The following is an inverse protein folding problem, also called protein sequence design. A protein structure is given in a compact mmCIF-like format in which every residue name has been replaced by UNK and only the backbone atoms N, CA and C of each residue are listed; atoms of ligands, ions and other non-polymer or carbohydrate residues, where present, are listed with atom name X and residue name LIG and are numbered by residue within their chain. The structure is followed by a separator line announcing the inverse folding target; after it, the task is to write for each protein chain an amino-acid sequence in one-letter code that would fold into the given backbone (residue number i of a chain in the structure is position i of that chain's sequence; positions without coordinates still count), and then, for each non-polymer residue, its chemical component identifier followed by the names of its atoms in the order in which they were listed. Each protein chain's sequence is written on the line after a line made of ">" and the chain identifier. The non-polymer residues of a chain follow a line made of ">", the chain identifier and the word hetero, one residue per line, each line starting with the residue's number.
data_IF_392851247712
#
_entry.id   IF_392851247712
#
_cell.length_a   1.000
_cell.length_b   1.000
_cell.length_c   1.000
_cell.angle_alpha   90.00
_cell.angle_beta   90.00
_cell.angle_gamma   90.00
#
_symmetry.space_group_name_H-M   'P 1'
#
loop_
_entity.id
_entity.type
_entity.pdbx_description
1 polymer ?
#
# COMPACT_ATOMS: atom_id res chain seq x y z
N UNK A 1 25.74 -5.17 -9.54
CA UNK A 1 25.73 -6.51 -9.01
C UNK A 1 25.04 -6.68 -7.69
N UNK A 2 23.95 -7.14 -7.30
CA UNK A 2 23.30 -6.54 -5.81
C UNK A 2 24.25 -7.89 -4.73
N UNK A 3 24.50 -6.95 -3.50
CA UNK A 3 25.29 -7.93 -2.46
C UNK A 3 24.22 -9.47 -2.40
N UNK A 4 25.03 -10.19 -2.18
CA UNK A 4 24.04 -11.61 -1.29
C UNK A 4 23.22 -11.10 -0.28
N UNK A 5 21.63 -11.79 -0.59
CA UNK A 5 20.52 -11.45 0.14
C UNK A 5 19.54 -10.14 0.08
N UNK A 6 20.44 -9.76 -0.73
CA UNK A 6 20.04 -7.80 -0.93
C UNK A 6 18.87 -8.25 -2.35
N UNK A 7 17.81 -7.29 -2.33
CA UNK A 7 16.64 -7.29 -3.63
C UNK A 7 17.04 -5.92 -3.54
N UNK A 8 15.87 -5.92 -5.65
CA UNK A 8 15.87 -4.57 -5.79
C UNK A 8 14.68 -3.58 -5.07
N UNK A 9 14.78 -2.61 -4.63
CA UNK A 9 13.70 -1.49 -3.70
C UNK A 9 12.71 -1.21 -4.84
N UNK A 10 11.68 -2.35 -5.64
CA UNK A 10 10.93 -2.04 -6.72
C UNK A 10 9.34 -0.97 -5.75
N UNK A 11 9.36 -1.00 -4.68
CA UNK A 11 7.95 -0.44 -3.90
C UNK A 11 8.16 1.10 -4.24
N UNK A 12 9.39 1.56 -4.04
CA UNK A 12 9.86 2.73 -4.47
C UNK A 12 9.45 3.60 -6.20
N UNK A 13 9.97 2.71 -6.68
CA UNK A 13 9.41 2.76 -8.18
C UNK A 13 7.61 2.52 -8.47
N UNK A 14 7.08 1.82 -7.57
CA UNK A 14 5.92 1.22 -7.62
C UNK A 14 4.71 2.91 -7.32
N UNK A 15 5.12 2.81 -5.99
CA UNK A 15 4.65 4.32 -4.97
C UNK A 15 5.00 5.70 -5.98
N UNK A 16 6.12 5.66 -6.42
CA UNK A 16 6.63 6.88 -7.23
C UNK A 16 5.66 6.97 -8.65
N UNK A 17 5.04 5.86 -9.31
CA UNK A 17 4.20 5.91 -10.63
C UNK A 17 2.56 6.03 -9.49
N UNK A 18 2.55 5.57 -8.43
CA UNK A 18 0.79 5.91 -8.76
C UNK A 18 0.34 7.09 -7.83
N UNK A 19 1.53 7.64 -7.23
CA UNK A 19 1.75 9.07 -6.96
C UNK A 19 1.60 9.87 -7.80
N UNK A 20 2.25 9.85 -8.88
CA UNK A 20 2.29 11.09 -10.00
C UNK A 20 0.82 10.61 -10.82
N UNK A 21 0.18 9.51 -10.87
CA UNK A 21 -0.52 9.06 -11.51
C UNK A 21 -2.03 10.23 -10.81
N UNK A 22 -1.53 10.19 -9.54
CA UNK A 22 -3.15 10.89 -8.65
C UNK A 22 -2.68 12.23 -8.35
N UNK A 23 -1.48 12.98 -9.28
CA UNK A 23 -1.48 14.11 -10.00
C UNK A 23 -0.46 14.58 -8.91
N UNK A 24 0.01 14.03 -8.01
CA UNK A 24 1.83 14.64 -6.71
C UNK A 24 2.48 14.76 -7.44
N UNK A 25 3.18 16.13 -7.00
CA UNK A 25 4.50 16.63 -7.80
C UNK A 25 5.40 15.21 -6.30
N UNK A 26 6.47 14.73 -6.60
CA UNK A 26 6.82 13.63 -6.02
C UNK A 26 8.44 13.97 -5.90
N UNK A 27 8.71 14.63 -4.54
CA UNK A 27 10.48 14.21 -4.07
C UNK A 27 11.16 13.16 -3.36
N UNK A 28 11.35 12.61 -4.45
CA UNK A 28 11.85 11.06 -4.35
C UNK A 28 13.52 11.33 -3.49
N UNK A 29 13.45 10.99 -2.32
CA UNK A 29 14.48 10.83 -1.21
C UNK A 29 15.39 9.44 -1.88
N UNK A 30 15.33 8.67 -2.24
CA UNK A 30 16.15 7.54 -2.92
C UNK A 30 16.08 6.41 -1.46
N UNK A 31 16.87 5.50 -1.21
CA UNK A 31 17.25 4.69 -0.23
C UNK A 31 17.93 5.54 0.56
N UNK A 32 17.23 5.86 2.16
CA UNK A 32 17.87 6.08 3.52
C UNK A 32 18.34 5.18 4.40
N UNK A 33 19.41 5.92 4.91
CA UNK A 33 21.07 4.85 4.96
C UNK A 33 20.15 4.41 6.22
N UNK A 34 20.34 2.80 6.74
CA UNK A 34 19.23 2.19 7.99
C UNK A 34 20.21 2.94 9.82
N UNK A 35 19.84 3.88 10.13
CA UNK A 35 20.15 4.26 11.16
C UNK A 35 19.38 5.17 11.35
N UNK A 36 19.32 5.61 12.74
CA UNK A 36 18.27 6.74 13.06
C UNK A 36 18.66 8.35 12.86
N UNK A 37 19.61 8.48 12.70
CA UNK A 37 20.28 9.91 12.40
C UNK A 37 20.11 10.15 11.18
N UNK A 38 20.00 8.92 9.80
CA UNK A 38 19.82 9.56 8.73
C UNK A 38 18.37 9.26 8.45
N UNK A 39 17.36 8.67 9.39
CA UNK A 39 16.06 8.24 9.14
C UNK A 39 15.32 9.65 9.53
N UNK A 40 15.72 10.50 10.97
CA UNK A 40 15.25 11.50 11.16
C UNK A 40 16.13 12.80 10.39
N UNK A 41 16.94 12.74 9.51
CA UNK A 41 17.24 13.90 8.87
C UNK A 41 16.85 13.65 7.45
N UNK A 42 16.09 12.60 6.62
CA UNK A 42 15.26 12.10 5.90
C UNK A 42 13.89 12.76 5.66
N UNK A 43 13.41 12.34 7.63
CA UNK A 43 12.37 12.96 7.72
C UNK A 43 11.98 14.48 7.67
N UNK A 44 12.94 14.92 8.12
CA UNK A 44 12.98 16.74 8.49
C UNK A 44 13.30 17.37 6.97
N UNK A 45 14.13 16.96 5.99
CA UNK A 45 14.32 16.95 4.68
C UNK A 45 13.16 16.98 3.77
N UNK A 46 12.36 15.85 3.94
CA UNK A 46 10.69 16.06 3.58
C UNK A 46 9.75 16.42 3.78
N UNK A 47 9.71 16.25 5.51
CA UNK A 47 8.64 17.64 5.57
C UNK A 47 8.81 19.06 5.20
N UNK A 48 9.94 19.22 5.17
CA UNK A 48 10.52 20.87 4.81
C UNK A 48 10.18 21.33 3.08
N UNK A 49 9.51 20.10 2.82
CA UNK A 49 9.38 20.33 1.03
C UNK A 49 7.84 19.59 0.49
N UNK A 50 7.30 19.18 1.86
CA UNK A 50 6.18 18.01 0.89
C UNK A 50 4.95 17.53 2.04
N UNK A 51 4.11 17.64 1.51
CA UNK A 51 2.80 17.68 2.50
C UNK A 51 2.64 16.39 3.11
N UNK A 52 2.84 15.17 2.29
CA UNK A 52 2.53 13.86 2.77
C UNK A 52 4.11 13.35 2.15
N UNK A 53 4.23 12.74 3.71
CA UNK A 53 5.71 12.00 3.54
C UNK A 53 5.59 10.69 3.29
N UNK A 54 5.58 9.84 2.25
CA UNK A 54 5.30 8.35 2.16
C UNK A 54 6.70 7.54 2.19
N UNK A 55 6.63 6.50 3.04
CA UNK A 55 7.32 5.78 3.73
C UNK A 55 7.24 3.93 3.45
N UNK A 56 7.93 3.10 2.98
CA UNK A 56 7.71 1.94 2.88
C UNK A 56 9.01 0.98 3.40
N UNK A 57 8.56 0.35 4.27
CA UNK A 57 9.12 -0.65 5.35
C UNK A 57 9.22 -0.03 6.78
N UNK A 58 10.45 -0.41 7.58
CA UNK A 58 9.64 -0.08 9.13
C UNK A 58 8.96 0.35 9.64
N UNK A 59 7.67 -0.04 9.44
CA UNK A 59 6.71 -0.52 10.02
C UNK A 59 5.63 -1.79 10.71
N UNK A 60 7.01 -2.23 10.61
CA UNK A 60 6.39 -3.55 11.02
C UNK A 60 7.17 -3.59 12.79
N UNK A 61 6.82 -5.05 13.57
CA UNK A 61 7.24 -5.14 14.60
C UNK A 61 8.65 -5.60 14.94
N UNK A 62 9.31 -5.64 13.84
CA UNK A 62 10.76 -5.70 13.94
C UNK A 62 11.29 -4.95 15.19
N UNK A 63 12.54 -4.82 15.73
CA UNK A 63 13.54 -4.57 17.14
C UNK A 63 14.35 -3.38 16.22
N UNK A 64 15.22 -3.75 14.84
CA UNK A 64 15.60 -2.85 14.43
C UNK A 64 15.31 -2.02 13.14
N UNK A 65 13.73 -1.33 13.34
CA UNK A 65 13.26 -0.03 12.85
C UNK A 65 13.41 0.97 13.29
N UNK A 66 14.07 2.04 12.68
CA UNK A 66 14.67 3.37 12.84
C UNK A 66 13.48 4.20 12.55
N UNK A 67 12.37 4.03 11.58
CA UNK A 67 11.40 5.07 11.52
C UNK A 67 11.04 5.82 12.44
N UNK A 68 10.32 4.46 13.28
CA UNK A 68 9.02 4.73 14.68
C UNK A 68 9.82 5.62 15.41
N UNK A 69 10.70 4.84 15.70
CA UNK A 69 12.00 6.35 17.01
C UNK A 69 12.17 7.72 16.26
N UNK A 70 12.64 7.39 14.59
CA UNK A 70 12.80 8.83 14.51
C UNK A 70 11.53 9.14 14.27
N UNK A 71 10.38 9.06 13.64
CA UNK A 71 9.30 9.98 13.50
C UNK A 71 8.51 10.57 14.89
N UNK A 72 8.70 9.58 15.90
CA UNK A 72 7.97 10.20 17.40
C UNK A 72 9.15 11.41 18.01
N UNK A 73 10.43 11.23 17.69
CA UNK A 73 11.23 12.30 17.69
C UNK A 73 11.28 14.08 16.95
N UNK A 74 11.17 13.63 15.57
CA UNK A 74 10.52 14.91 14.76
C UNK A 74 8.97 15.13 14.82
N UNK A 75 8.07 13.93 15.77
CA UNK A 75 6.46 14.42 15.63
C UNK A 75 5.93 13.62 16.02
N UNK A 76 4.89 12.83 15.85
CA UNK A 76 4.07 11.77 16.43
C UNK A 76 4.16 10.66 14.97
N UNK A 77 3.52 9.72 15.52
CA UNK A 77 3.67 8.45 14.97
C UNK A 77 2.55 7.54 16.03
N UNK A 78 1.42 6.80 15.57
CA UNK A 78 0.66 6.04 15.55
C UNK A 78 0.59 4.85 14.94
N UNK A 79 0.73 3.14 15.33
CA UNK A 79 0.73 2.25 14.17
C UNK A 79 -0.31 1.72 14.39
N UNK A 80 -1.16 1.00 13.04
CA UNK A 80 -2.33 0.16 13.33
C UNK A 80 -2.12 -1.34 12.75
N UNK A 81 -2.53 -2.35 13.27
CA UNK A 81 -2.84 -3.20 12.03
C UNK A 81 -4.57 -3.18 12.20
N UNK A 82 -4.14 -2.83 10.28
CA UNK A 82 -5.28 -3.54 9.43
C UNK A 82 -5.69 -4.87 9.20
N UNK A 83 -7.11 -5.14 9.11
CA UNK A 83 -7.09 -6.60 9.34
C UNK A 83 -7.48 -7.27 7.68
N UNK A 84 -6.58 -6.71 6.77
CA UNK A 84 -6.61 -7.02 5.21
C UNK A 84 -5.24 -7.51 4.78
N UNK A 85 -5.39 -8.31 4.16
CA UNK A 85 -4.31 -9.40 3.40
C UNK A 85 -4.33 -9.15 1.82
N UNK A 86 -3.24 -8.85 1.51
CA UNK A 86 -1.91 -8.71 1.80
C UNK A 86 -1.94 -7.52 2.54
N UNK A 87 -1.41 -6.66 3.20
CA UNK A 87 -1.34 -5.37 4.16
C UNK A 87 -1.46 -5.61 5.75
N UNK A 88 -0.63 -5.79 5.93
CA UNK A 88 -1.55 -5.98 7.73
C UNK A 88 -1.20 -4.22 8.47
N UNK A 89 0.99 -3.93 8.56
CA UNK A 89 0.92 -2.93 9.13
C UNK A 89 0.80 -1.51 8.54
N UNK A 90 -0.06 -0.18 9.20
CA UNK A 90 -0.05 0.50 8.36
C UNK A 90 0.49 1.88 9.69
N UNK A 91 1.19 2.85 9.19
CA UNK A 91 1.31 3.88 10.44
C UNK A 91 1.04 5.26 10.02
N UNK A 92 0.72 6.13 10.69
CA UNK A 92 0.12 7.42 10.41
C UNK A 92 0.79 8.13 11.54
N UNK A 93 0.84 9.67 11.24
CA UNK A 93 1.55 10.30 11.78
C UNK A 93 2.04 11.52 11.46
N UNK A 94 2.78 12.65 12.25
CA UNK A 94 2.80 13.93 11.60
C UNK A 94 4.29 14.34 11.87
N UNK A 95 5.09 15.04 10.76
CA UNK A 95 6.40 15.69 11.05
C UNK A 95 6.53 17.65 11.53
N UNK A 96 7.20 17.54 12.27
CA UNK A 96 6.86 18.57 12.68
C UNK A 96 7.93 19.81 11.44
N UNK A 97 7.23 21.03 11.14
CA UNK A 97 7.95 22.08 10.02
C UNK A 97 8.65 23.07 10.88
N UNK A 98 9.78 23.56 10.19
CA UNK A 98 10.43 25.04 11.20
C UNK A 98 9.52 26.24 11.66
N UNK A 99 8.26 25.96 10.75
CA UNK A 99 7.16 26.81 10.67
C UNK A 99 6.05 26.48 11.90
N UNK A 100 6.54 25.60 12.26
CA UNK A 100 5.56 25.41 13.26
C UNK A 100 4.13 24.50 12.98
N UNK A 101 4.36 24.40 11.59
CA UNK A 101 3.46 23.73 10.73
C UNK A 101 3.54 21.96 10.72
N UNK A 102 2.64 21.35 10.36
CA UNK A 102 3.29 19.69 10.42
C UNK A 102 3.20 18.64 8.66
N UNK A 103 4.27 18.12 8.12
CA UNK A 103 3.85 17.07 7.20
C UNK A 103 2.98 15.93 7.47
N UNK A 104 1.50 15.49 6.88
CA UNK A 104 1.70 13.92 7.16
C UNK A 104 3.00 13.11 7.00
N UNK A 105 2.56 11.79 7.98
CA UNK A 105 3.27 10.67 7.43
C UNK A 105 2.91 9.66 7.56
N UNK A 106 2.86 9.13 6.54
CA UNK A 106 2.38 7.72 5.59
C UNK A 106 3.13 6.19 5.82
N UNK A 107 3.59 5.61 6.79
CA UNK A 107 3.81 4.50 6.66
C UNK A 107 3.57 3.44 5.64
N UNK A 108 3.72 2.66 4.90
CA UNK A 108 3.47 1.20 4.12
C UNK A 108 4.29 0.13 4.55
N UNK A 109 3.50 -1.06 3.87
CA UNK A 109 4.30 -2.30 4.61
C UNK A 109 5.59 -2.08 3.40
N UNK A 110 6.69 -3.33 3.73
CA UNK A 110 7.55 -3.71 3.19
C UNK A 110 7.54 -4.63 2.13
N UNK A 111 6.70 -5.33 2.13
CA UNK A 111 6.25 -6.66 0.95
C UNK A 111 5.78 -5.42 -0.12
N UNK A 112 6.17 -6.10 -1.37
CA UNK A 112 5.60 -5.20 -2.51
C UNK A 112 4.11 -5.20 -2.61
N UNK A 113 3.45 -6.56 -2.90
CA UNK A 113 1.73 -6.12 -2.89
C UNK A 113 0.94 -5.91 -1.76
N UNK A 114 2.03 -5.91 -0.81
CA UNK A 114 1.21 -5.28 0.87
C UNK A 114 1.27 -3.76 0.80
N UNK A 115 2.25 -3.31 0.14
CA UNK A 115 2.86 -1.56 -0.01
C UNK A 115 1.62 -1.48 -0.93
N UNK A 116 1.43 -1.59 -2.03
CA UNK A 116 0.76 -1.49 -3.59
C UNK A 116 -0.92 -1.67 -2.82
N UNK A 117 -1.82 -2.87 -2.22
CA UNK A 117 -2.85 -2.83 -1.96
C UNK A 117 -3.06 -2.12 -1.17
N UNK A 118 -2.13 -1.55 0.37
CA UNK A 118 -2.40 -1.04 1.06
C UNK A 118 -2.55 0.84 0.54
N UNK A 119 -1.62 1.13 -0.46
CA UNK A 119 -1.74 2.40 -1.36
C UNK A 119 -3.03 2.75 -1.78
N UNK A 120 -3.56 1.62 -2.30
CA UNK A 120 -4.59 1.93 -3.07
C UNK A 120 -5.87 2.08 -2.11
N UNK A 121 -5.94 0.71 -1.34
CA UNK A 121 -6.96 1.19 -0.17
C UNK A 121 -7.02 2.06 0.91
N UNK A 122 -6.04 2.86 1.55
CA UNK A 122 -5.32 3.77 2.20
C UNK A 122 -4.80 4.91 1.86
N UNK A 123 -3.80 4.79 1.32
CA UNK A 123 -3.01 6.07 1.40
C UNK A 123 -3.76 7.01 0.08
N UNK A 124 -4.16 6.61 -0.70
CA UNK A 124 -5.07 7.15 -2.28
C UNK A 124 -5.88 7.80 -1.27
N UNK A 125 -7.02 7.14 -0.24
CA UNK A 125 -7.64 7.99 0.06
C UNK A 125 -7.54 9.62 1.18
N UNK A 126 -6.86 9.13 1.50
CA UNK A 126 -5.68 10.47 2.56
C UNK A 126 -5.35 11.39 1.45
N UNK A 127 -5.20 11.13 0.06
CA UNK A 127 -4.84 11.75 -0.74
C UNK A 127 -5.66 12.64 -1.39
N UNK A 128 -6.92 12.20 -1.49
CA UNK A 128 -8.06 12.18 -2.23
C UNK A 128 -8.78 13.23 -0.76
N UNK A 129 -8.47 13.65 0.17
CA UNK A 129 -8.93 14.00 1.44
C UNK A 129 -7.99 15.43 1.26
N UNK A 130 -7.08 15.19 1.12
CA UNK A 130 -5.40 16.15 1.31
C UNK A 130 -5.89 17.16 -0.16
N UNK A 131 -6.68 16.61 -1.31
CA UNK A 131 -6.88 17.49 -2.86
C UNK A 131 -7.95 17.92 -2.65
N UNK A 132 -9.07 18.26 -1.38
CA UNK A 132 -10.27 18.37 -1.38
C UNK A 132 -11.61 17.50 -1.80
N UNK A 133 -11.07 16.06 -1.88
CA UNK A 133 -12.59 15.30 -2.66
C UNK A 133 -12.82 14.88 -1.57
N UNK A 134 -14.11 14.44 -1.66
CA UNK A 134 -14.89 12.84 -0.27
C UNK A 134 -14.26 11.85 -0.52
N UNK A 135 -13.69 11.41 0.58
CA UNK A 135 -13.15 9.88 0.95
C UNK A 135 -14.19 9.19 0.40
N UNK A 136 -14.43 8.58 -0.65
CA UNK A 136 -15.05 7.50 -1.15
C UNK A 136 -13.81 6.37 -1.45
N UNK A 137 -14.78 5.06 -0.86
CA UNK A 137 -14.68 3.86 -1.01
C UNK A 137 -14.86 3.64 -2.72
N UNK A 138 -14.10 2.62 -3.31
CA UNK A 138 -14.13 2.12 -4.77
C UNK A 138 -15.67 1.57 -4.58
N UNK A 139 -16.52 1.95 -5.51
CA UNK A 139 -17.81 0.58 -6.16
C UNK A 139 -17.41 -0.17 -6.48
N UNK A 140 -17.34 -1.86 -5.81
CA UNK A 140 -17.05 -2.96 -6.55
C UNK A 140 -18.04 -3.42 -7.34
N UNK A 141 -18.17 -3.84 -8.58
CA UNK A 141 -18.69 -4.57 -9.76
C UNK A 141 -18.58 -6.31 -8.95
N UNK A 142 -20.28 -6.94 -9.35
CA UNK A 142 -20.34 -7.77 -9.27
C UNK A 142 -20.33 -8.91 -10.63
N UNK A 143 -18.94 -9.57 -10.00
CA UNK A 143 -18.38 -10.52 -11.28
C UNK A 143 -18.14 -12.22 -10.67
N UNK A 144 -18.44 -12.68 -11.56
CA UNK A 144 -18.46 -14.46 -11.78
C UNK A 144 -17.04 -14.76 -11.25
N UNK A 145 -16.47 -15.29 -10.28
CA UNK A 145 -15.53 -16.13 -10.20
C UNK A 145 -15.57 -17.82 -10.80
N UNK A 146 -14.12 -17.56 -11.72
CA UNK A 146 -14.17 -18.95 -12.44
C UNK A 146 -12.42 -19.40 -11.57
N UNK A 147 -12.73 -19.41 -10.76
CA UNK A 147 -11.29 -20.20 -9.57
C UNK A 147 -12.36 -20.77 -8.51
N UNK A 148 -11.46 -20.95 -7.64
CA UNK A 148 -11.58 -22.05 -6.15
C UNK A 148 -11.12 -20.85 -5.09
N UNK A 149 -11.54 -20.88 -4.13
CA UNK A 149 -10.94 -20.18 -2.92
C UNK A 149 -10.56 -20.72 -1.86
N UNK A 150 -10.50 -21.83 -1.24
CA UNK A 150 -11.09 -23.28 -0.46
C UNK A 150 -10.25 -22.26 1.17
N UNK A 151 -9.58 -21.76 1.23
CA UNK A 151 -8.53 -21.74 2.47
C UNK A 151 -8.62 -20.04 2.87
N UNK A 152 -9.75 -19.21 2.85
CA UNK A 152 -10.00 -17.85 3.30
C UNK A 152 -9.05 -17.43 4.76
N UNK A 153 -8.62 -16.53 4.79
CA UNK A 153 -8.11 -15.77 5.87
C UNK A 153 -9.12 -15.51 6.80
N UNK A 154 -8.89 -15.01 7.69
CA UNK A 154 -9.48 -14.96 9.15
C UNK A 154 -9.40 -13.15 8.89
N UNK A 155 -8.63 -12.22 8.09
CA UNK A 155 -8.59 -10.62 7.40
C UNK A 155 -9.43 -10.71 6.08
N UNK A 156 -9.94 -9.65 5.95
CA UNK A 156 -10.35 -9.54 4.52
C UNK A 156 -8.96 -9.39 3.52
N UNK A 157 -9.36 -10.26 2.50
CA UNK A 157 -8.59 -10.85 1.56
C UNK A 157 -8.78 -10.27 0.27
N UNK A 158 -7.77 -9.33 -0.20
CA UNK A 158 -7.59 -8.67 -2.07
C UNK A 158 -6.49 -9.66 -2.90
N UNK A 159 -7.73 -10.37 -3.25
CA UNK A 159 -6.98 -11.28 -4.44
C UNK A 159 -6.76 -10.81 -5.85
N UNK A 160 -5.43 -10.52 -6.34
CA UNK A 160 -5.36 -10.56 -7.54
C UNK A 160 -6.08 -11.43 -8.75
N UNK A 161 -6.44 -10.81 -9.62
CA UNK A 161 -7.81 -11.03 -10.44
C UNK A 161 -7.37 -10.82 -11.72
N UNK A 162 -7.78 -11.52 -12.90
CA UNK A 162 -7.89 -10.97 -14.52
C UNK A 162 -9.57 -10.90 -14.86
N UNK A 163 -9.93 -10.39 -15.81
CA UNK A 163 -10.78 -10.80 -16.38
C UNK A 163 -10.58 -11.65 -17.62
N UNK A 164 -11.43 -12.81 -18.35
CA UNK A 164 -11.21 -13.91 -19.04
C UNK A 164 -12.16 -13.16 -20.03
N UNK A 165 -11.85 -14.46 -21.44
CA UNK A 165 -12.78 -14.44 -22.53
C UNK A 165 -14.32 -14.43 -22.23
N UNK A 166 -14.23 -15.09 -21.24
CA UNK A 166 -16.04 -15.89 -20.88
C UNK A 166 -16.79 -14.17 -20.10
N UNK A 167 -16.38 -13.28 -19.45
CA UNK A 167 -16.96 -12.33 -18.48
C UNK A 167 -16.68 -12.67 -17.26
N UNK A 168 -15.83 -13.86 -16.90
CA UNK A 168 -15.25 -14.07 -15.44
C UNK A 168 -14.19 -13.82 -15.05
N UNK A 169 -13.65 -14.14 -13.57
CA UNK A 169 -12.46 -13.69 -13.19
C UNK A 169 -11.59 -15.10 -13.04
N UNK A 170 -10.03 -14.65 -13.66
CA UNK A 170 -9.50 -15.86 -12.99
C UNK A 170 -8.30 -14.90 -11.87
N UNK A 171 -8.06 -16.63 -11.14
CA UNK A 171 -7.29 -15.55 -9.90
C UNK A 171 -5.66 -16.22 -9.90
N UNK A 172 -5.11 -15.34 -10.40
CA UNK A 172 -3.43 -15.32 -10.15
C UNK A 172 -2.58 -16.32 -9.38
N UNK A 173 -1.91 -17.46 -9.86
CA UNK A 173 -1.92 -18.64 -9.06
C UNK A 173 -0.95 -18.58 -7.48
N UNK A 174 -0.25 -17.31 -7.59
CA UNK A 174 0.69 -17.02 -6.06
C UNK A 174 -0.10 -15.93 -5.76
N UNK A 175 -0.51 -15.97 -4.57
CA UNK A 175 -1.41 -14.29 -4.24
C UNK A 175 -0.45 -14.47 -3.13
N UNK A 176 0.66 -14.73 -3.32
CA UNK A 176 1.94 -14.21 -1.78
C UNK A 176 2.47 -12.42 -1.68
N UNK A 177 2.54 -11.64 -0.97
CA UNK A 177 2.72 -10.44 -0.38
C UNK A 177 4.00 -9.90 -1.46
N UNK A 178 4.44 -11.06 -1.74
CA UNK A 178 6.06 -10.49 -2.46
C UNK A 178 6.30 -11.04 -4.11
N UNK A 179 5.20 -11.09 -4.38
CA UNK A 179 5.19 -11.40 -5.80
C UNK A 179 4.68 -10.48 -6.51
N UNK A 180 5.44 -9.36 -6.79
CA UNK A 180 5.00 -7.75 -7.24
C UNK A 180 4.51 -8.15 -8.59
N UNK A 181 4.71 -9.19 -9.29
CA UNK A 181 4.25 -9.57 -11.38
C UNK A 181 2.69 -10.00 -10.87
N UNK A 182 2.01 -10.59 -9.97
CA UNK A 182 1.00 -10.48 -9.62
C UNK A 182 -0.69 -9.20 -9.78
N UNK A 183 0.71 -8.08 -9.44
CA UNK A 183 0.17 -7.17 -9.76
C UNK A 183 0.09 -6.46 -10.70
N UNK A 184 0.90 -6.21 -11.94
CA UNK A 184 1.47 -6.20 -12.73
C UNK A 184 0.14 -7.26 -13.95
N UNK A 185 0.33 -8.13 -13.28
CA UNK A 185 -0.92 -9.39 -13.95
C UNK A 185 -2.32 -9.05 -14.02
N UNK A 186 -2.62 -8.54 -12.85
CA UNK A 186 -4.48 -8.33 -12.64
C UNK A 186 -5.17 -6.87 -12.78
N UNK A 187 -5.96 -7.05 -13.31
CA UNK A 187 -7.07 -6.22 -13.85
C UNK A 187 -7.39 -5.42 -13.03
N UNK A 188 -7.43 -6.37 -11.59
CA UNK A 188 -8.58 -6.09 -10.28
C UNK A 188 -8.26 -6.69 -9.16
N UNK A 189 -8.98 -6.48 -8.22
CA UNK A 189 -8.76 -6.91 -6.67
C UNK A 189 -10.05 -7.64 -6.51
N UNK A 190 -10.08 -8.75 -6.09
CA UNK A 190 -11.45 -9.46 -5.52
C UNK A 190 -11.37 -9.00 -3.90
N UNK A 191 -12.15 -8.27 -3.55
CA UNK A 191 -12.79 -8.13 -2.06
C UNK A 191 -13.59 -9.07 -1.49
N UNK A 192 -12.72 -9.76 -0.88
CA UNK A 192 -12.89 -11.25 -0.33
C UNK A 192 -13.09 -10.99 1.52
N UNK A 193 -14.53 -10.96 1.98
CA UNK A 193 -14.50 -10.80 3.28
C UNK A 193 -14.16 -11.85 4.23
N UNK A 194 -13.57 -11.44 5.42
CA UNK A 194 -13.32 -12.39 6.30
C UNK A 194 -13.87 -13.93 6.82
N UNK A 195 -13.29 -15.14 6.25
CA UNK A 195 -13.22 -16.34 6.31
C UNK A 195 -14.28 -16.53 5.31
N UNK A 196 -14.55 -15.98 4.21
CA UNK A 196 -15.69 -16.20 3.06
C UNK A 196 -14.78 -17.24 2.14
N UNK A 197 -15.68 -18.54 1.85
CA UNK A 197 -14.89 -19.16 0.76
C UNK A 197 -15.49 -18.69 -0.51
N UNK A 198 -14.94 -19.17 -1.54
CA UNK A 198 -15.32 -18.67 -3.34
C UNK A 198 -15.00 -20.05 -4.00
N UNK A 199 -16.43 -20.46 -4.42
CA UNK A 199 -16.29 -21.60 -5.17
C UNK A 199 -16.83 -20.92 -6.39
N UNK A 200 -15.90 -21.62 -7.57
CA UNK A 200 -16.43 -21.58 -9.15
C UNK A 200 -17.89 -21.19 -9.37
N UNK A 201 -17.91 -20.07 -10.00
CA UNK A 201 -19.36 -20.07 -10.26
C UNK A 201 -19.80 -18.90 -9.40
N UNK A 202 -19.22 -18.54 -8.24
CA UNK A 202 -19.75 -17.43 -7.03
C UNK A 202 -19.52 -16.15 -7.99
N UNK A 203 -20.58 -15.33 -7.45
CA UNK A 203 -20.79 -13.53 -7.59
C UNK A 203 -19.51 -13.23 -6.47
N UNK A 204 -18.23 -12.23 -6.69
CA UNK A 204 -17.55 -11.85 -5.69
C UNK A 204 -17.52 -10.49 -6.42
N UNK A 205 -17.56 -9.68 -5.51
CA UNK A 205 -16.61 -7.95 -5.56
C UNK A 205 -15.55 -7.93 -6.20
N UNK A 206 -15.36 -7.17 -7.30
CA UNK A 206 -14.02 -7.14 -7.82
C UNK A 206 -14.46 -5.07 -8.08
N UNK A 207 -13.02 -5.10 -7.89
CA UNK A 207 -12.25 -3.55 -7.35
C UNK A 207 -11.42 -3.69 -8.56
N UNK A 208 -11.79 -3.06 -9.89
CA UNK A 208 -10.58 -2.43 -11.31
C UNK A 208 -9.54 -1.56 -11.09
N UNK A 209 -8.34 -2.11 -11.29
CA UNK A 209 -7.41 -1.47 -10.93
C UNK A 209 -7.29 0.07 -11.62
N UNK A 210 -8.19 0.15 -12.59
CA UNK A 210 -8.27 1.28 -13.69
C UNK A 210 -9.07 2.38 -12.74
N UNK A 211 -10.38 1.37 -11.99
CA UNK A 211 -10.75 2.80 -11.27
C UNK A 211 -9.69 2.83 -9.83
N UNK A 212 -9.05 2.20 -9.03
CA UNK A 212 -8.20 2.46 -7.70
C UNK A 212 -7.39 3.04 -7.90
N UNK A 213 -6.45 3.22 -9.66
CA UNK A 213 -5.35 4.06 -9.75
C UNK A 213 -6.12 5.65 -10.08
N UNK A 214 -7.09 5.86 -11.54
CA UNK A 214 -7.01 6.92 -11.98
C UNK A 214 -8.84 7.63 -11.30
N UNK A 215 -9.06 6.95 -10.39
CA UNK A 215 -10.36 7.28 -10.00
C UNK A 215 -10.04 8.21 -8.25
#
# INVERSE_FOLDING_TARGET
>A
VLRPGAIYNSNRFTLRGLLQAAGCEVHDLGIVGDTLGATRDALRRAAAVADLIVTCGGVSAGEEDHLKPAARAEGTLENWQIAIKPGKPLALGQIRRADGTHALLLGLPGNPVSAFVTYLLAARTVLRVMQGMTAALPVGLPLRADFDWQRPDKRREFLRVRCNASGGLELFANQSSGVLTSAVWADGLVDNPPGQRIARGDTVRFLSLTELVAG
#
